data_IF_395151771441
#
_entry.id   IF_395151771441
#
_cell.length_a   1.000
_cell.length_b   1.000
_cell.length_c   1.000
_cell.angle_alpha   90.00
_cell.angle_beta   90.00
_cell.angle_gamma   90.00
#
_symmetry.space_group_name_H-M   'P 1'
#
loop_
_entity.id
_entity.type
_entity.pdbx_description
1 polymer ?
#
# COMPACT_ATOMS: atom_id res chain seq x y z
N UNK A 1 4.59 8.24 -12.73
CA UNK A 1 4.01 6.83 -14.02
C UNK A 1 3.82 7.50 -15.51
N UNK A 2 3.24 7.49 -15.93
CA UNK A 2 3.07 7.70 -17.40
C UNK A 2 3.84 8.73 -17.82
N UNK A 3 4.18 9.75 -17.54
CA UNK A 3 5.14 10.66 -17.60
C UNK A 3 6.79 10.88 -18.18
N UNK A 4 6.92 10.07 -16.90
CA UNK A 4 8.75 9.53 -16.59
C UNK A 4 8.56 8.27 -17.22
N UNK A 5 8.23 6.70 -17.36
CA UNK A 5 8.07 5.53 -18.29
C UNK A 5 7.94 5.91 -19.58
N UNK A 6 7.12 6.64 -20.15
CA UNK A 6 6.64 6.30 -21.60
C UNK A 6 8.09 6.94 -22.68
N UNK A 7 8.89 7.27 -22.18
CA UNK A 7 10.20 7.36 -22.80
C UNK A 7 11.03 6.10 -23.12
N UNK A 8 10.95 5.16 -21.54
CA UNK A 8 11.63 3.86 -21.67
C UNK A 8 10.82 2.70 -21.88
N UNK A 9 9.15 2.99 -22.07
CA UNK A 9 8.62 1.40 -22.13
C UNK A 9 7.18 2.35 -22.60
N UNK A 10 7.32 2.93 -24.01
CA UNK A 10 6.20 3.10 -24.70
C UNK A 10 5.30 2.37 -24.91
N UNK A 11 5.27 0.66 -24.42
CA UNK A 11 4.47 -0.15 -24.81
C UNK A 11 3.38 -0.49 -23.49
N UNK A 12 4.36 -0.45 -22.55
CA UNK A 12 3.91 -0.73 -21.37
C UNK A 12 2.90 0.53 -20.95
N UNK A 13 3.57 1.63 -20.77
CA UNK A 13 2.62 2.72 -20.54
C UNK A 13 2.30 3.41 -21.92
N UNK A 14 1.46 3.06 -22.43
CA UNK A 14 0.44 3.45 -24.14
C UNK A 14 -0.20 4.98 -23.31
N UNK A 15 -0.78 4.60 -22.48
CA UNK A 15 -1.76 5.62 -22.02
C UNK A 15 -1.42 6.14 -20.22
N UNK A 16 -2.48 7.29 -20.10
CA UNK A 16 -2.37 7.68 -18.85
C UNK A 16 -3.11 6.03 -17.83
N UNK A 17 -3.98 5.86 -18.87
CA UNK A 17 -5.23 4.93 -17.73
C UNK A 17 -4.22 3.55 -17.96
N UNK A 18 -2.68 3.28 -18.13
CA UNK A 18 -2.03 2.17 -17.80
C UNK A 18 -1.18 2.40 -16.73
N UNK A 19 -0.75 4.08 -16.58
CA UNK A 19 -0.18 4.67 -14.81
C UNK A 19 -1.17 4.51 -14.21
N UNK A 20 -2.68 4.94 -14.75
CA UNK A 20 -2.95 4.95 -13.87
C UNK A 20 -3.06 3.29 -12.84
N UNK A 21 -3.90 2.79 -13.41
CA UNK A 21 -4.26 1.00 -13.34
C UNK A 21 -2.60 0.78 -12.06
N UNK A 22 -1.72 1.05 -13.13
CA UNK A 22 -0.04 0.73 -12.14
C UNK A 22 0.02 1.44 -10.76
N UNK A 23 -0.12 2.80 -10.76
CA UNK A 23 -0.64 3.38 -9.28
C UNK A 23 -1.63 2.69 -8.29
N UNK A 24 -2.42 1.99 -9.06
CA UNK A 24 -3.53 1.27 -8.35
C UNK A 24 -3.25 0.13 -7.66
N UNK A 25 -2.66 -1.02 -8.58
CA UNK A 25 -2.44 -2.13 -8.14
C UNK A 25 -1.24 -1.61 -7.21
N UNK A 26 -0.34 -1.04 -7.67
CA UNK A 26 0.79 -0.63 -6.32
C UNK A 26 0.20 0.04 -5.22
N UNK A 27 -0.70 0.71 -5.17
CA UNK A 27 -0.97 1.14 -3.98
C UNK A 27 -2.38 0.18 -3.14
N UNK A 28 -2.24 -1.00 -3.91
CA UNK A 28 -3.08 -2.02 -3.37
C UNK A 28 -2.27 -3.29 -2.50
N UNK A 29 -1.32 -3.21 -3.14
CA UNK A 29 0.01 -4.41 -2.81
C UNK A 29 0.01 -5.84 -3.66
N UNK A 30 -1.30 -5.47 -4.84
CA UNK A 30 -1.38 -6.68 -5.20
C UNK A 30 -0.23 -6.70 -6.51
N UNK A 31 0.18 -6.28 -7.03
CA UNK A 31 1.23 -5.80 -8.05
C UNK A 31 1.27 -7.37 -9.10
N UNK A 32 0.42 -7.09 -10.10
CA UNK A 32 0.52 -8.28 -10.80
C UNK A 32 1.68 -8.48 -11.76
N UNK A 33 2.68 -7.55 -11.78
CA UNK A 33 4.09 -7.16 -12.35
C UNK A 33 3.70 -7.35 -14.20
N UNK A 34 2.88 -7.45 -14.37
CA UNK A 34 2.15 -6.96 -15.96
C UNK A 34 3.26 -5.90 -16.23
N UNK A 35 2.88 -4.56 -15.61
CA UNK A 35 3.25 -3.51 -15.96
C UNK A 35 4.14 -2.82 -14.36
N UNK A 36 5.32 -2.57 -14.79
CA UNK A 36 6.36 -2.26 -13.98
C UNK A 36 7.47 -0.81 -14.18
N UNK A 37 7.60 0.34 -13.22
CA UNK A 37 8.66 1.17 -13.65
C UNK A 37 10.33 0.32 -14.25
N UNK A 38 10.76 0.99 -14.73
CA UNK A 38 12.01 0.63 -14.83
C UNK A 38 13.23 1.47 -15.04
N UNK A 39 13.04 2.71 -15.09
CA UNK A 39 13.63 3.92 -14.63
C UNK A 39 13.71 3.94 -13.27
N UNK A 40 15.51 4.74 -12.79
CA UNK A 40 15.70 4.34 -11.84
C UNK A 40 15.25 5.66 -11.04
N UNK A 41 14.92 5.95 -11.27
CA UNK A 41 13.68 7.72 -10.66
C UNK A 41 12.60 7.03 -10.34
N UNK A 42 11.74 6.42 -11.16
CA UNK A 42 10.27 5.63 -11.01
C UNK A 42 10.37 4.73 -10.30
N UNK A 43 11.71 4.10 -9.79
CA UNK A 43 12.00 3.13 -8.21
C UNK A 43 12.20 3.16 -7.29
N UNK A 44 12.69 4.30 -7.25
CA UNK A 44 12.80 5.77 -6.20
C UNK A 44 11.68 6.02 -5.55
N UNK A 45 10.73 6.03 -5.93
CA UNK A 45 9.47 6.91 -5.76
C UNK A 45 8.23 5.88 -5.44
N UNK A 46 8.50 4.83 -6.61
CA UNK A 46 7.53 3.58 -5.67
C UNK A 46 8.20 3.25 -4.86
N UNK A 47 9.15 3.42 -3.88
CA UNK A 47 10.02 3.26 -2.98
C UNK A 47 9.13 3.71 -1.80
N UNK A 48 9.55 5.18 -2.01
CA UNK A 48 9.25 6.15 -1.26
C UNK A 48 7.37 5.65 -1.02
N UNK A 49 6.63 5.64 -1.92
CA UNK A 49 5.19 5.52 -2.00
C UNK A 49 5.02 3.76 -1.16
N UNK A 50 5.67 2.88 -1.18
CA UNK A 50 5.67 1.60 -0.23
C UNK A 50 5.94 1.83 1.13
N UNK A 51 6.78 2.63 1.44
CA UNK A 51 7.48 2.66 3.02
C UNK A 51 6.16 3.51 3.11
N UNK A 52 5.54 4.83 2.86
CA UNK A 52 4.29 5.21 3.57
C UNK A 52 3.33 4.76 3.66
N UNK A 53 2.64 3.68 3.16
CA UNK A 53 1.98 2.71 3.55
C UNK A 53 2.03 2.11 4.62
N UNK A 54 3.09 1.72 4.93
CA UNK A 54 3.45 0.58 5.56
C UNK A 54 3.60 1.29 7.31
N UNK A 55 3.73 2.43 6.77
CA UNK A 55 3.90 3.19 8.27
C UNK A 55 2.48 3.64 8.47
N UNK A 56 1.46 4.40 7.75
CA UNK A 56 0.41 4.25 7.59
C UNK A 56 -0.58 3.03 8.05
N UNK A 57 -0.10 1.62 7.86
CA UNK A 57 -0.75 0.49 8.68
C UNK A 57 -0.55 0.24 9.89
N UNK A 58 0.82 0.89 10.19
CA UNK A 58 0.80 0.59 11.96
C UNK A 58 -0.03 1.16 13.06
N UNK A 59 -0.83 2.53 12.13
CA UNK A 59 -1.76 3.02 13.45
C UNK A 59 -3.46 2.64 13.58
N UNK A 60 -3.35 1.96 12.30
CA UNK A 60 -4.54 1.22 12.07
C UNK A 60 -4.93 0.04 13.03
N UNK A 61 -3.89 -0.62 12.42
CA UNK A 61 -3.59 -1.79 13.37
C UNK A 61 -3.45 -1.85 14.94
N UNK A 62 -2.93 -0.46 15.36
CA UNK A 62 -2.83 -0.35 16.85
C UNK A 62 -4.70 0.53 17.35
N UNK A 63 -4.83 0.85 16.80
CA UNK A 63 -6.39 1.14 16.75
C UNK A 63 -7.14 0.18 17.40
N UNK A 64 -6.58 -0.89 15.89
CA UNK A 64 -7.61 -2.43 16.44
C UNK A 64 -7.27 -3.19 17.33
N UNK A 65 -6.19 -3.05 17.42
CA UNK A 65 -5.48 -3.77 19.05
C UNK A 65 -5.72 -3.34 20.44
N UNK A 66 -6.04 -1.94 20.29
CA UNK A 66 -6.49 -1.27 21.65
C UNK A 66 -8.15 -1.05 21.74
N UNK A 67 -8.72 -1.11 20.51
CA UNK A 67 -10.30 -1.25 20.61
C UNK A 67 -10.75 -2.49 21.19
N UNK A 68 -10.01 -3.59 20.98
CA UNK A 68 -10.15 -5.20 21.27
C UNK A 68 -9.71 -5.33 22.74
N UNK A 69 -8.86 -4.98 22.86
CA UNK A 69 -7.98 -5.13 24.34
C UNK A 69 -9.19 -4.04 25.64
N UNK A 70 -9.70 -2.86 25.11
CA UNK A 70 -9.50 -2.05 25.86
C UNK A 70 -11.70 -2.44 26.13
N UNK A 71 -11.92 -2.63 25.21
CA UNK A 71 -13.67 -3.29 25.01
C UNK A 71 -13.74 -5.01 24.47
N UNK A 72 -12.78 -5.60 24.90
CA UNK A 72 -13.23 -6.83 25.07
C UNK A 72 -13.05 -7.85 26.60
N UNK A 73 -12.86 -6.79 27.44
CA UNK A 73 -13.03 -7.25 29.26
C UNK A 73 -14.40 -6.70 29.63
N UNK A 74 -15.40 -7.07 29.64
CA UNK A 74 -16.25 -7.18 30.52
C UNK A 74 -17.32 -7.99 31.59
N UNK A 75 -16.18 -9.48 31.79
CA UNK A 75 -16.43 -10.80 32.30
C UNK A 75 -15.72 -11.36 32.73
N UNK A 76 -14.19 -11.31 33.03
CA UNK A 76 -13.21 -12.24 33.82
C UNK A 76 -13.41 -12.11 35.61
N UNK A 77 -13.44 -10.79 35.70
CA UNK A 77 -13.92 -10.61 37.26
C UNK A 77 -14.82 -10.53 37.89
N UNK A 78 -15.90 -11.90 37.78
CA UNK A 78 -16.66 -12.38 38.91
C UNK A 78 -16.84 -13.97 39.05
N UNK A 79 -15.62 -14.44 38.56
CA UNK A 79 -15.57 -15.87 39.08
C UNK A 79 -14.41 -16.13 40.54
N UNK A 80 -14.18 -15.66 41.11
CA UNK A 80 -12.63 -15.51 42.13
C UNK A 80 -13.87 -15.46 43.26
N UNK A 81 -14.51 -15.62 44.10
CA UNK A 81 -15.12 -15.66 45.26
C UNK A 81 -14.36 -17.36 46.11
#
# INVERSE_FOLDING_TARGET
MYYIERGAQPEAFANIGDGLWWSIVAFTTVSYGDIYPVTPLEKILSSIISLIRIANRIPYQYHQFYIHEYYAEPTARKRTR
#
